data_IF_621697539832
#
_entry.id   IF_621697539832
#
_cell.length_a   1.000
_cell.length_b   1.000
_cell.length_c   1.000
_cell.angle_alpha   90.00
_cell.angle_beta   90.00
_cell.angle_gamma   90.00
#
_symmetry.space_group_name_H-M   'P 1'
#
loop_
_entity.id
_entity.type
_entity.pdbx_description
1 polymer ?
#
# COMPACT_ATOMS: atom_id res chain seq x y z
N UNK A 1 -10.06 -3.66 -11.96
CA UNK A 1 -9.43 -4.28 -10.96
C UNK A 1 -10.44 -4.38 -9.94
N UNK A 2 -10.35 -5.32 -9.10
CA UNK A 2 -10.76 -5.76 -7.54
C UNK A 2 -9.84 -5.29 -6.64
N UNK A 3 -10.08 -4.41 -5.62
CA UNK A 3 -9.80 -3.48 -4.92
C UNK A 3 -10.29 -4.83 -3.65
N UNK A 4 -9.04 -5.27 -2.70
CA UNK A 4 -10.02 -6.02 -1.48
C UNK A 4 -9.01 -5.72 -0.44
N UNK A 5 -9.17 -5.18 0.82
CA UNK A 5 -8.89 -4.84 2.36
C UNK A 5 -8.63 -5.75 2.94
N UNK A 6 -7.01 -6.36 3.58
CA UNK A 6 -7.32 -7.40 4.54
C UNK A 6 -7.28 -6.24 5.66
N UNK A 7 -7.82 -7.28 6.60
CA UNK A 7 -7.97 -7.13 8.22
C UNK A 7 -6.49 -6.66 8.85
N UNK A 8 -5.09 -7.03 8.15
CA UNK A 8 -4.01 -6.58 8.60
C UNK A 8 -4.09 -4.90 8.22
N UNK A 9 -4.46 -4.77 7.00
CA UNK A 9 -4.45 -3.22 6.41
C UNK A 9 -4.96 -2.86 7.52
N UNK A 10 -6.11 -2.75 7.71
CA UNK A 10 -6.79 -1.80 8.90
C UNK A 10 -6.67 -1.74 9.66
N UNK A 11 -5.84 -2.46 10.49
CA UNK A 11 -5.21 -3.07 11.84
C UNK A 11 -4.10 -1.85 12.08
N UNK A 12 -3.23 -2.02 10.45
CA UNK A 12 -2.04 -1.05 10.60
C UNK A 12 -2.31 -0.22 10.34
N UNK A 13 -3.20 0.58 9.74
CA UNK A 13 -3.74 2.28 9.85
C UNK A 13 -3.97 2.35 10.80
N UNK A 14 -4.76 1.78 11.17
CA UNK A 14 -5.19 2.21 12.96
C UNK A 14 -4.23 3.26 13.82
N UNK A 15 -3.17 2.38 13.74
CA UNK A 15 -2.05 2.89 14.43
C UNK A 15 -1.26 4.06 14.30
N UNK A 16 -1.66 4.68 12.80
CA UNK A 16 -0.98 5.65 12.51
C UNK A 16 -1.98 6.88 13.42
N UNK A 17 -0.90 8.05 12.93
CA UNK A 17 -2.07 9.54 13.37
C UNK A 17 -2.98 9.89 12.37
N UNK A 18 -4.15 10.80 12.76
CA UNK A 18 -4.81 10.71 12.14
C UNK A 18 -4.59 11.60 10.91
N UNK A 19 -3.09 12.35 10.62
CA UNK A 19 -3.06 13.07 9.61
C UNK A 19 -2.34 11.92 8.38
N UNK A 20 -1.50 10.58 8.86
CA UNK A 20 -1.32 9.85 8.67
C UNK A 20 -2.27 9.52 7.98
N UNK A 21 -3.68 8.81 8.51
CA UNK A 21 -4.56 8.10 8.31
C UNK A 21 -5.11 8.67 6.84
N UNK A 22 -5.37 9.84 7.23
CA UNK A 22 -6.09 11.00 6.09
C UNK A 22 -5.21 10.69 4.72
N UNK A 23 -3.70 10.40 4.98
CA UNK A 23 -3.14 10.57 3.49
C UNK A 23 -3.03 9.23 2.94
N UNK A 24 -3.17 8.09 3.55
CA UNK A 24 -3.52 6.93 3.49
C UNK A 24 -4.93 6.73 2.43
N UNK A 25 -5.54 7.08 3.03
CA UNK A 25 -7.45 6.93 2.41
C UNK A 25 -7.23 7.49 1.11
N UNK A 26 -6.67 8.78 1.19
CA UNK A 26 -6.29 9.58 -0.07
C UNK A 26 -5.78 8.56 -0.96
N UNK A 27 -4.54 8.45 -0.47
CA UNK A 27 -3.59 7.54 -1.53
C UNK A 27 -4.59 6.00 -1.97
N UNK A 28 -4.99 5.47 -1.33
CA UNK A 28 -5.65 4.07 -1.90
C UNK A 28 -6.65 4.50 -2.62
N UNK A 29 -7.55 5.63 -2.21
CA UNK A 29 -8.53 5.88 -3.15
C UNK A 29 -8.36 6.49 -4.91
N UNK A 30 -6.96 7.38 -4.39
CA UNK A 30 -6.68 7.91 -5.83
C UNK A 30 -5.68 6.11 -6.59
N UNK A 31 -5.28 5.57 -6.06
CA UNK A 31 -4.97 4.61 -6.88
C UNK A 31 -5.77 3.53 -7.04
N UNK A 32 -7.36 3.42 -6.83
CA UNK A 32 -7.85 3.19 -7.52
C UNK A 32 -8.48 3.70 -9.06
N UNK A 33 -8.54 4.79 -8.53
CA UNK A 33 -8.74 5.52 -9.54
C UNK A 33 -7.85 5.15 -10.53
N UNK A 34 -7.05 5.78 -10.54
CA UNK A 34 -5.62 5.36 -11.60
C UNK A 34 -4.42 4.66 -10.84
N UNK A 35 -4.16 3.77 -11.40
CA UNK A 35 -2.91 2.30 -10.62
C UNK A 35 -1.84 3.29 -11.07
N UNK A 36 -1.90 3.31 -12.49
CA UNK A 36 -0.23 3.94 -13.03
C UNK A 36 0.32 5.07 -12.44
N UNK A 37 -0.39 6.09 -12.21
CA UNK A 37 0.10 7.57 -11.70
C UNK A 37 1.46 7.66 -11.05
N UNK A 38 2.55 8.06 -11.82
CA UNK A 38 3.69 7.95 -11.37
C UNK A 38 4.10 8.50 -9.84
N UNK A 39 3.42 9.24 -9.12
CA UNK A 39 3.74 9.57 -7.89
C UNK A 39 3.58 8.39 -6.77
N UNK A 40 2.90 7.29 -7.10
CA UNK A 40 2.80 6.12 -6.27
C UNK A 40 4.44 5.45 -6.35
N UNK A 41 5.48 5.65 -7.12
CA UNK A 41 6.32 4.60 -7.36
C UNK A 41 5.89 3.59 -7.24
N UNK A 42 5.00 2.64 -7.99
CA UNK A 42 4.66 1.32 -7.74
C UNK A 42 5.30 0.36 -8.31
N UNK A 43 6.10 -0.33 -7.28
CA UNK A 43 7.30 -1.47 -7.64
C UNK A 43 7.58 -2.84 -6.89
N UNK A 44 8.05 -3.87 -7.59
CA UNK A 44 7.66 -4.67 -6.64
C UNK A 44 8.99 -4.91 -5.07
N UNK A 45 8.43 -5.37 -4.22
CA UNK A 45 9.01 -5.72 -2.99
C UNK A 45 10.20 -6.80 -3.34
N UNK A 46 11.47 -5.56 -3.06
CA UNK A 46 12.45 -6.28 -3.26
C UNK A 46 12.82 -7.69 -2.17
N UNK A 47 13.23 -8.90 -2.12
CA UNK A 47 13.62 -9.88 -1.48
C UNK A 47 12.39 -10.86 -0.97
N UNK A 48 11.26 -10.41 -1.44
CA UNK A 48 10.08 -11.17 -0.95
C UNK A 48 10.28 -12.20 -1.91
N UNK A 49 9.73 -13.37 -1.18
CA UNK A 49 9.71 -14.83 -1.70
C UNK A 49 8.90 -14.58 -2.72
N UNK A 50 7.24 -14.23 -2.69
CA UNK A 50 6.16 -13.90 -3.56
C UNK A 50 6.74 -12.89 -4.44
N UNK A 51 7.01 -12.76 -5.58
CA UNK A 51 7.06 -11.56 -6.78
C UNK A 51 5.78 -10.69 -6.96
N UNK A 52 4.62 -11.12 -6.45
CA UNK A 52 3.43 -10.32 -6.23
C UNK A 52 3.46 -9.01 -5.51
N UNK A 53 4.08 -9.42 -4.39
CA UNK A 53 4.41 -8.57 -3.73
C UNK A 53 4.82 -7.06 -4.08
N UNK A 54 4.10 -5.77 -3.73
CA UNK A 54 4.77 -4.48 -4.55
C UNK A 54 4.06 -3.55 -3.43
N UNK A 55 5.09 -2.09 -3.51
CA UNK A 55 4.99 -0.90 -2.84
C UNK A 55 4.49 -0.17 -3.36
N UNK A 56 3.22 0.96 -2.89
CA UNK A 56 3.14 2.06 -3.36
C UNK A 56 3.30 3.11 -2.29
N UNK A 57 3.95 4.52 -2.79
CA UNK A 57 4.06 5.31 -2.18
C UNK A 57 3.26 6.45 -1.56
N UNK A 58 2.83 6.33 -0.33
CA UNK A 58 1.96 7.37 0.38
C UNK A 58 2.71 8.69 0.70
N UNK A 59 3.76 8.61 0.66
CA UNK A 59 4.52 10.16 1.08
C UNK A 59 6.14 9.64 1.43
N UNK A 60 6.78 10.71 1.82
CA UNK A 60 8.10 10.01 1.70
C UNK A 60 8.38 9.61 2.87
N UNK A 61 7.91 9.40 3.98
CA UNK A 61 8.10 8.06 4.97
C UNK A 61 6.64 6.46 5.01
N UNK A 62 5.78 6.94 4.47
CA UNK A 62 4.59 6.17 4.91
C UNK A 62 4.84 5.42 3.23
N UNK A 63 4.59 4.05 3.34
CA UNK A 63 4.14 2.83 2.09
C UNK A 63 2.94 1.87 2.60
N UNK A 64 2.15 1.80 1.39
CA UNK A 64 1.54 0.48 1.14
C UNK A 64 1.95 -0.83 0.68
N UNK A 65 1.89 -1.97 1.84
CA UNK A 65 2.19 -3.18 0.83
C UNK A 65 0.86 -3.82 0.64
N UNK A 66 0.94 -4.08 -0.72
CA UNK A 66 -0.41 -5.43 -1.32
C UNK A 66 0.26 -5.72 -2.41
N UNK A 67 -0.66 -7.20 -2.62
CA UNK A 67 -0.27 -8.06 -3.25
C UNK A 67 -1.28 -7.73 -4.80
N UNK A 68 -0.22 -8.17 -5.15
CA UNK A 68 -1.04 -7.86 -6.94
C UNK A 68 -1.17 -9.02 -7.67
N UNK A 69 -2.70 -10.04 -8.04
CA UNK A 69 -2.71 -10.87 -8.73
C UNK A 69 -3.71 -10.23 -9.99
N UNK A 70 -3.53 -11.05 -11.41
CA UNK A 70 -4.57 -10.88 -12.14
C UNK A 70 -5.82 -10.28 -11.80
N UNK A 71 -5.73 -9.00 -11.99
CA UNK A 71 -7.50 -8.33 -11.86
C UNK A 71 -7.83 -8.32 -10.57
N UNK A 72 -6.71 -8.63 -9.23
CA UNK A 72 -7.00 -7.53 -8.05
C UNK A 72 -5.77 -7.49 -7.37
N UNK A 73 -6.33 -6.60 -6.41
CA UNK A 73 -4.87 -5.80 -5.41
C UNK A 73 -5.43 -6.12 -4.40
N UNK A 74 -4.83 -6.52 -3.50
CA UNK A 74 -5.14 -6.91 -2.28
C UNK A 74 -4.15 -6.02 -1.09
N UNK A 75 -4.61 -4.93 -0.38
CA UNK A 75 -4.23 -3.68 0.50
C UNK A 75 -3.76 -4.72 1.85
N UNK A 76 -2.63 -5.11 1.38
CA UNK A 76 -2.02 -6.32 2.75
C UNK A 76 -1.80 -5.34 3.90
N UNK A 77 -0.72 -3.92 4.28
CA UNK A 77 -0.69 -3.74 5.36
C UNK A 77 0.11 -1.58 4.74
N UNK A 78 0.13 -1.10 6.23
CA UNK A 78 0.75 0.22 5.91
C UNK A 78 1.25 0.64 6.79
N UNK A 79 2.25 0.95 7.07
CA UNK A 79 3.56 1.59 7.91
C UNK A 79 4.65 2.34 7.27
N UNK A 80 5.32 2.98 8.41
CA UNK A 80 6.62 3.46 7.92
C UNK A 80 7.20 3.05 7.51
N UNK A 81 8.14 3.74 6.28
CA UNK A 81 8.98 2.96 5.21
C UNK A 81 10.06 1.91 5.65
N UNK A 82 10.60 2.49 6.77
CA UNK A 82 11.46 1.73 7.34
C UNK A 82 11.23 0.45 7.60
N UNK A 83 9.90 0.31 8.28
CA UNK A 83 9.24 -0.74 9.00
C UNK A 83 8.40 -1.84 7.87
N UNK A 84 7.97 -0.97 6.95
CA UNK A 84 7.14 -1.74 5.96
C UNK A 84 8.17 -2.69 5.17
N UNK A 85 9.55 -2.47 4.93
CA UNK A 85 10.40 -3.53 4.77
C UNK A 85 11.21 -4.81 5.46
N UNK A 86 10.45 -4.31 6.56
CA UNK A 86 11.11 -5.26 7.63
C UNK A 86 10.49 -6.91 8.09
#
# INVERSE_FOLDING_TARGET
>A
MNFVIADSFTDSLARLTGDEQKAVKTTVFDLQVDPSRPGFNFHRVDGAKDKNFWSVRVSADIRIIVHRTSGSLLLCYVDHHDAAYD
#
